data_IF_972788436721
#
_entry.id   IF_972788436721
#
_cell.length_a   1.000
_cell.length_b   1.000
_cell.length_c   1.000
_cell.angle_alpha   90.00
_cell.angle_beta   90.00
_cell.angle_gamma   90.00
#
_symmetry.space_group_name_H-M   'P 1'
#
loop_
_entity.id
_entity.type
_entity.pdbx_description
1 polymer ?
#
# COMPACT_ATOMS: atom_id res chain seq x y z
N UNK A 1 13.46 -6.36 -6.22
CA UNK A 1 15.08 -7.02 -5.83
C UNK A 1 15.42 -7.42 -4.39
N UNK A 2 16.19 -6.76 -3.34
CA UNK A 2 16.82 -7.37 -2.43
C UNK A 2 16.06 -8.89 -1.66
N UNK A 3 14.82 -8.63 -1.54
CA UNK A 3 14.18 -10.07 -1.34
C UNK A 3 14.10 -11.24 -1.53
N UNK A 4 13.91 -11.23 -3.25
CA UNK A 4 14.03 -12.00 -4.19
C UNK A 4 15.73 -12.44 -4.22
N UNK A 5 16.51 -11.96 -4.16
CA UNK A 5 18.14 -12.42 -4.06
C UNK A 5 18.21 -12.92 -2.87
N UNK A 6 17.64 -13.40 -1.56
CA UNK A 6 17.84 -13.56 0.05
C UNK A 6 16.65 -14.20 0.01
N UNK A 7 15.96 -14.86 -1.05
CA UNK A 7 14.94 -15.62 -0.43
C UNK A 7 16.20 -17.56 -1.16
N UNK A 8 15.15 -18.37 -0.57
CA UNK A 8 16.06 -19.49 -0.22
C UNK A 8 14.98 -20.14 -1.65
N UNK A 9 16.08 -20.42 -2.98
CA UNK A 9 15.72 -20.47 -4.44
C UNK A 9 15.70 -22.34 -4.40
N UNK A 10 16.20 -23.35 -3.40
CA UNK A 10 15.94 -24.58 -3.58
C UNK A 10 14.47 -25.05 -2.70
N UNK A 11 13.69 -24.02 -1.95
CA UNK A 11 12.43 -24.30 -1.95
C UNK A 11 11.42 -23.42 -2.16
N UNK A 12 11.82 -22.27 -3.04
CA UNK A 12 11.07 -21.50 -3.87
C UNK A 12 11.29 -21.18 -5.46
N UNK A 13 10.18 -21.47 -5.79
CA UNK A 13 10.27 -20.97 -7.45
C UNK A 13 10.09 -19.02 -7.52
N UNK A 14 10.80 -18.07 -7.64
CA UNK A 14 10.37 -16.90 -7.17
C UNK A 14 9.72 -16.39 -8.33
N UNK A 15 8.87 -16.00 -8.79
CA UNK A 15 8.12 -15.42 -10.02
C UNK A 15 8.52 -13.75 -9.89
N UNK A 16 8.54 -13.10 -10.13
CA UNK A 16 8.94 -11.34 -10.24
C UNK A 16 7.85 -11.08 -10.21
N UNK A 17 6.80 -10.24 -9.76
CA UNK A 17 5.93 -9.09 -10.60
C UNK A 17 5.80 -7.90 -10.19
N UNK A 18 6.13 -7.07 -10.97
CA UNK A 18 6.03 -5.93 -10.64
C UNK A 18 4.04 -4.94 -10.89
N UNK A 19 3.74 -4.41 -9.76
CA UNK A 19 2.80 -3.62 -9.53
C UNK A 19 2.48 -1.90 -10.34
N UNK A 20 2.30 -2.24 -11.26
CA UNK A 20 2.55 -0.20 -11.41
C UNK A 20 1.28 0.55 -10.91
N UNK A 21 1.40 1.86 -11.31
CA UNK A 21 0.62 3.01 -10.74
C UNK A 21 -0.55 2.78 -10.77
N UNK A 22 -0.87 2.24 -12.40
CA UNK A 22 -1.97 1.93 -13.24
C UNK A 22 -2.55 0.52 -12.65
N UNK A 23 -2.23 0.25 -11.47
CA UNK A 23 -2.53 -1.12 -11.26
C UNK A 23 -2.53 -2.08 -12.60
N UNK A 24 -1.60 -2.40 -13.21
CA UNK A 24 -1.43 -3.28 -13.96
C UNK A 24 -0.23 -4.00 -13.13
N UNK A 25 0.01 -5.73 -13.67
CA UNK A 25 0.80 -6.59 -12.90
C UNK A 25 1.62 -6.42 -14.39
N UNK A 26 2.88 -6.76 -14.09
CA UNK A 26 3.67 -7.16 -15.14
C UNK A 26 4.94 -7.83 -14.60
N UNK A 27 5.33 -8.97 -15.50
CA UNK A 27 6.64 -10.27 -15.45
C UNK A 27 7.77 -10.19 -15.98
N UNK A 28 8.75 -11.00 -15.76
CA UNK A 28 9.70 -10.68 -16.85
C UNK A 28 11.42 -10.86 -16.00
N UNK A 29 12.11 -11.46 -16.08
CA UNK A 29 13.47 -11.75 -15.95
C UNK A 29 14.03 -10.92 -15.32
N UNK A 30 13.47 -9.58 -16.41
CA UNK A 30 14.84 -8.50 -16.20
C UNK A 30 14.14 -7.52 -15.08
N UNK A 31 12.90 -7.90 -14.50
CA UNK A 31 12.31 -7.49 -13.05
C UNK A 31 12.96 -8.01 -11.45
N UNK A 32 14.10 -8.38 -12.14
CA UNK A 32 15.25 -9.13 -11.20
C UNK A 32 16.69 -8.57 -10.73
N UNK A 33 16.47 -7.56 -11.69
CA UNK A 33 17.98 -6.32 -12.14
C UNK A 33 17.16 -4.93 -11.86
N UNK A 34 17.97 -4.48 -10.77
CA UNK A 34 17.63 -3.24 -9.73
C UNK A 34 18.58 -2.00 -11.01
N UNK A 35 19.35 -2.47 -11.62
CA UNK A 35 19.61 -1.33 -12.52
C UNK A 35 18.13 -1.24 -13.47
N UNK A 36 17.76 -2.13 -14.23
CA UNK A 36 16.51 -1.61 -15.34
C UNK A 36 15.52 -0.64 -14.51
N UNK A 37 15.77 -0.85 -13.22
CA UNK A 37 14.44 0.12 -12.60
C UNK A 37 14.80 1.24 -12.56
N UNK A 38 15.62 2.03 -13.05
CA UNK A 38 16.14 3.18 -13.74
C UNK A 38 15.83 4.05 -14.99
N UNK A 39 15.20 3.18 -16.02
CA UNK A 39 14.24 3.36 -17.08
C UNK A 39 12.99 2.51 -16.62
N UNK A 40 11.83 2.80 -15.84
CA UNK A 40 10.82 2.15 -15.76
C UNK A 40 9.48 2.14 -16.80
N UNK A 41 9.85 2.99 -17.91
CA UNK A 41 9.07 3.01 -19.67
C UNK A 41 9.64 1.46 -20.18
N UNK A 42 11.32 1.26 -20.07
CA UNK A 42 11.70 0.90 -20.86
C UNK A 42 11.82 -0.66 -20.25
N UNK A 43 11.55 -0.73 -18.76
CA UNK A 43 11.26 -1.68 -18.37
C UNK A 43 9.92 -2.59 -18.39
N UNK A 44 8.83 -1.52 -18.46
CA UNK A 44 7.45 -2.36 -18.78
C UNK A 44 7.33 -2.46 -19.53
N UNK A 45 8.02 -1.90 -21.02
CA UNK A 45 7.76 -2.26 -22.39
C UNK A 45 8.61 -3.36 -22.73
N UNK A 46 9.63 -4.12 -22.02
CA UNK A 46 10.31 -5.34 -22.33
C UNK A 46 9.50 -6.21 -21.64
N UNK A 47 9.03 -5.90 -20.46
CA UNK A 47 7.96 -7.01 -19.44
C UNK A 47 6.71 -7.39 -19.93
N UNK A 48 6.08 -8.75 -19.13
CA UNK A 48 5.10 -9.48 -19.80
C UNK A 48 4.02 -8.69 -19.07
N UNK A 49 3.15 -8.03 -19.87
CA UNK A 49 1.38 -7.62 -18.95
C UNK A 49 0.59 -9.13 -18.55
N UNK A 50 0.61 -9.30 -17.10
CA UNK A 50 -0.40 -10.52 -16.63
C UNK A 50 -1.49 -10.03 -15.30
N UNK A 51 -2.44 -10.96 -15.50
CA UNK A 51 -3.34 -10.47 -14.72
C UNK A 51 -3.30 -11.80 -13.83
N UNK A 52 -3.68 -11.62 -12.37
CA UNK A 52 -4.01 -12.95 -11.67
C UNK A 52 -5.44 -14.12 -11.72
N UNK A 53 -5.34 -15.00 -12.04
CA UNK A 53 -6.54 -15.30 -12.38
C UNK A 53 -6.58 -16.97 -11.27
N UNK A 54 -8.03 -16.90 -10.71
CA UNK A 54 -8.58 -18.45 -10.23
C UNK A 54 -8.90 -19.13 -10.62
N UNK A 55 -8.75 -20.74 -11.11
CA UNK A 55 -9.32 -21.55 -11.44
C UNK A 55 -9.14 -23.01 -10.92
N UNK A 56 -10.16 -23.11 -10.34
CA UNK A 56 -10.43 -24.66 -10.01
C UNK A 56 -9.55 -24.65 -8.21
N UNK A 57 -9.45 -23.40 -7.67
CA UNK A 57 -8.82 -23.34 -6.49
C UNK A 57 -7.15 -23.44 -6.97
N UNK A 58 -6.63 -22.69 -8.00
CA UNK A 58 -5.54 -22.59 -8.63
C UNK A 58 -5.34 -21.24 -8.80
N UNK A 59 -4.00 -20.76 -8.24
CA UNK A 59 -3.43 -19.36 -8.83
C UNK A 59 -2.81 -19.14 -10.34
N UNK A 60 -2.73 -18.46 -11.62
CA UNK A 60 -2.29 -18.29 -12.21
C UNK A 60 -1.81 -16.98 -12.57
N UNK A 61 -0.35 -16.40 -12.92
CA UNK A 61 -0.51 -15.33 -13.77
C UNK A 61 -0.89 -16.13 -15.46
N UNK A 62 -1.70 -15.05 -16.22
CA UNK A 62 -2.29 -14.96 -17.25
C UNK A 62 -1.58 -14.23 -18.23
N UNK A 63 -1.59 -14.06 -19.22
CA UNK A 63 -0.97 -13.16 -19.68
C UNK A 63 -2.19 -12.30 -20.56
N UNK A 64 -1.70 -11.05 -20.39
CA UNK A 64 -2.78 -9.91 -20.86
C UNK A 64 -2.41 -9.08 -21.75
N UNK A 65 -3.25 -8.74 -22.99
CA UNK A 65 -4.01 -9.57 -23.61
C UNK A 65 -3.78 -10.68 -24.09
N UNK A 66 -4.89 -11.67 -24.12
CA UNK A 66 -4.74 -13.15 -24.53
C UNK A 66 -4.52 -13.02 -26.11
N UNK A 67 -3.73 -13.85 -26.20
CA UNK A 67 -3.35 -14.39 -27.60
C UNK A 67 -3.84 -15.67 -28.25
N UNK A 68 -4.73 -15.56 -29.02
CA UNK A 68 -4.96 -16.59 -29.77
C UNK A 68 -3.86 -17.97 -30.25
N UNK A 69 -4.62 -19.29 -30.16
CA UNK A 69 -3.37 -20.28 -30.75
C UNK A 69 -2.31 -19.74 -29.65
N UNK A 70 -2.22 -19.35 -28.53
CA UNK A 70 -0.51 -19.76 -27.84
C UNK A 70 -1.38 -19.57 -26.27
N UNK A 71 -0.40 -20.75 -25.40
CA UNK A 71 -0.41 -20.66 -23.75
C UNK A 71 -0.24 -19.41 -23.09
N UNK A 72 -1.70 -18.93 -22.54
CA UNK A 72 -1.44 -17.97 -22.18
C UNK A 72 -1.39 -17.72 -20.65
N UNK A 73 -1.11 -19.35 -19.79
CA UNK A 73 -0.59 -19.39 -18.70
C UNK A 73 1.05 -19.12 -18.57
N UNK A 74 1.58 -18.01 -17.77
CA UNK A 74 2.92 -17.81 -17.54
C UNK A 74 3.44 -18.72 -16.45
N UNK A 75 2.31 -18.73 -15.18
CA UNK A 75 3.05 -19.84 -14.40
C UNK A 75 1.76 -19.79 -13.26
N UNK A 76 1.99 -21.08 -12.15
CA UNK A 76 0.80 -21.48 -11.51
C UNK A 76 1.88 -20.81 -10.41
N UNK A 77 0.61 -20.15 -9.29
CA UNK A 77 0.79 -19.52 -7.94
C UNK A 77 0.63 -19.89 -6.91
N UNK A 78 1.21 -20.32 -5.70
CA UNK A 78 1.18 -21.10 -4.79
C UNK A 78 0.61 -19.80 -3.71
N UNK A 79 1.75 -18.57 -3.41
CA UNK A 79 2.02 -18.12 -2.56
C UNK A 79 2.20 -16.16 -3.02
N UNK A 80 1.84 -15.27 -2.66
CA UNK A 80 2.13 -13.88 -2.80
C UNK A 80 3.03 -13.55 -1.85
N UNK A 81 4.27 -12.86 -2.31
CA UNK A 81 4.55 -12.02 -1.17
C UNK A 81 4.90 -10.71 -1.61
N UNK A 82 3.70 -10.10 -1.05
CA UNK A 82 3.72 -8.59 -1.53
C UNK A 82 5.34 -7.26 -0.83
N UNK A 83 6.02 -7.00 -1.44
CA UNK A 83 6.64 -5.99 -1.10
C UNK A 83 6.38 -4.88 -1.51
N UNK A 84 5.78 -4.20 -1.20
CA UNK A 84 4.71 -2.49 -2.28
C UNK A 84 4.65 -1.93 -1.18
N UNK A 85 4.79 -0.33 -1.54
CA UNK A 85 4.31 0.85 -0.45
C UNK A 85 3.72 1.35 -1.60
N UNK A 86 3.13 2.25 -0.53
CA UNK A 86 1.98 3.53 -0.98
C UNK A 86 0.10 2.64 -1.11
N UNK A 87 -0.40 3.70 -1.49
CA UNK A 87 -1.97 3.22 -1.88
C UNK A 87 -2.36 2.36 -2.50
N UNK A 88 -3.12 1.87 -2.13
CA UNK A 88 -4.13 0.74 -2.63
C UNK A 88 -2.89 -0.83 -2.64
N UNK A 89 -2.16 -0.40 -1.55
CA UNK A 89 -1.32 -2.05 -1.67
C UNK A 89 -0.96 -1.91 0.10
N UNK A 90 -0.85 -1.29 0.61
CA UNK A 90 -0.55 -1.29 2.44
C UNK A 90 -1.96 -0.92 3.03
N UNK A 91 -2.63 -0.42 2.31
CA UNK A 91 -4.46 -0.24 2.90
C UNK A 91 -5.19 -1.16 3.21
N UNK A 92 -4.48 -2.40 2.16
CA UNK A 92 -5.61 -3.41 2.55
C UNK A 92 -6.54 -4.30 1.07
N UNK A 93 -6.42 -3.09 0.15
CA UNK A 93 -6.56 -2.95 -1.21
C UNK A 93 -6.27 -4.05 -1.57
N UNK A 94 -5.22 -4.16 -1.85
CA UNK A 94 -4.05 -5.46 -2.46
C UNK A 94 -4.33 -7.10 -1.34
N UNK A 95 -4.44 -7.03 -0.81
CA UNK A 95 -4.62 -7.73 0.22
C UNK A 95 -5.97 -8.67 -0.15
N UNK A 96 -7.28 -7.46 -0.04
CA UNK A 96 -8.42 -7.78 -0.27
C UNK A 96 -8.50 -8.38 -1.89
N UNK A 97 -8.20 -8.06 -2.75
CA UNK A 97 -7.77 -8.90 -3.74
C UNK A 97 -7.82 -9.92 -3.88
N UNK A 98 -6.41 -9.68 -3.60
CA UNK A 98 -5.23 -11.13 -3.13
C UNK A 98 -6.20 -12.58 -2.79
N UNK A 99 -7.14 -12.29 -1.18
CA UNK A 99 -8.17 -12.82 -0.83
C UNK A 99 -9.46 -12.99 -1.43
N UNK A 100 -9.95 -12.44 -2.51
CA UNK A 100 -11.22 -12.72 -3.61
C UNK A 100 -10.06 -13.79 -4.56
N UNK A 101 -9.61 -13.99 -4.50
CA UNK A 101 -8.56 -14.95 -5.19
C UNK A 101 -8.12 -16.44 -5.20
N UNK A 102 -8.39 -16.23 -3.77
CA UNK A 102 -8.06 -17.52 -2.24
C UNK A 102 -6.55 -17.64 -2.91
N UNK A 103 -6.25 -16.45 -2.79
CA UNK A 103 -4.76 -16.69 -3.09
C UNK A 103 -3.63 -16.34 -1.75
N UNK A 104 -3.01 -17.18 -1.11
CA UNK A 104 -2.73 -17.02 0.27
C UNK A 104 -1.44 -16.06 0.07
N UNK A 105 -0.97 -15.38 1.35
CA UNK A 105 -0.26 -14.20 0.85
C UNK A 105 0.45 -13.82 2.64
N UNK A 106 1.57 -13.42 2.09
CA UNK A 106 2.52 -12.79 3.31
C UNK A 106 2.34 -11.67 3.71
N UNK A 107 2.03 -11.41 5.24
CA UNK A 107 1.82 -10.09 5.39
C UNK A 107 0.36 -10.13 6.61
N UNK A 108 0.18 -8.23 6.61
CA UNK A 108 -1.13 -8.47 7.48
C UNK A 108 -2.24 -8.75 6.33
N UNK A 109 -3.30 -9.07 7.33
CA UNK A 109 -4.90 -9.19 6.47
C UNK A 109 -4.97 -7.64 6.25
N UNK A 110 -6.66 -7.89 5.71
CA UNK A 110 -7.36 -6.78 5.18
C UNK A 110 -7.65 -6.13 6.06
N UNK A 111 -7.79 -6.08 7.11
CA UNK A 111 -8.52 -5.74 8.40
C UNK A 111 -7.05 -4.66 8.98
N UNK A 112 -5.92 -5.45 9.20
CA UNK A 112 -5.25 -4.79 10.26
C UNK A 112 -4.29 -3.97 9.14
N UNK A 113 -4.31 -4.15 8.02
CA UNK A 113 -3.50 -3.34 7.08
C UNK A 113 -4.87 -1.99 6.69
N UNK A 114 -5.27 -2.34 6.64
CA UNK A 114 -6.36 -0.99 6.27
C UNK A 114 -6.59 -0.02 7.86
N UNK A 115 -6.81 -0.82 9.04
CA UNK A 115 -6.18 -0.11 10.74
C UNK A 115 -5.22 0.39 10.67
N UNK A 116 -4.08 -0.01 10.16
CA UNK A 116 -2.51 0.06 10.06
C UNK A 116 -2.46 1.66 9.36
N UNK A 117 -3.43 1.29 8.58
CA UNK A 117 -2.90 2.75 7.41
C UNK A 117 -4.17 4.33 7.93
N UNK A 118 -4.76 3.87 8.82
CA UNK A 118 -5.52 4.80 9.50
C UNK A 118 -4.73 5.37 10.54
N UNK A 119 -4.18 6.48 10.88
CA UNK A 119 -3.49 6.79 11.94
C UNK A 119 -4.26 7.20 13.25
N UNK A 120 -5.65 7.85 12.78
CA UNK A 120 -6.52 8.30 13.65
C UNK A 120 -7.30 6.76 14.53
N UNK A 121 -7.58 5.77 13.65
CA UNK A 121 -8.03 4.51 14.33
C UNK A 121 -7.22 3.47 14.79
N UNK A 122 -5.72 3.78 14.51
CA UNK A 122 -4.87 2.87 14.98
C UNK A 122 -4.77 3.19 16.57
N UNK A 123 -4.36 5.04 16.26
CA UNK A 123 -4.25 5.20 17.89
C UNK A 123 -5.35 4.78 18.85
N UNK A 124 -6.37 5.05 18.48
CA UNK A 124 -7.73 4.52 19.71
C UNK A 124 -7.80 3.12 19.43
N UNK A 125 -7.56 2.51 18.69
CA UNK A 125 -7.03 1.01 18.95
C UNK A 125 -6.44 0.84 20.15
N UNK A 126 -5.18 1.08 19.70
CA UNK A 126 -4.06 1.12 20.64
C UNK A 126 -4.06 1.89 22.19
N UNK A 127 -4.64 3.02 21.96
CA UNK A 127 -5.31 3.09 23.01
C UNK A 127 -5.91 2.35 23.98
N UNK A 128 -7.25 1.39 23.57
CA UNK A 128 -7.95 0.67 24.29
C UNK A 128 -7.22 -0.50 24.79
N UNK A 129 -6.24 -0.68 23.98
CA UNK A 129 -5.14 -2.05 24.39
C UNK A 129 -4.45 -1.81 25.19
N UNK A 130 -4.49 -0.29 26.00
CA UNK A 130 -3.72 -0.10 26.64
C UNK A 130 -2.27 0.41 26.68
N UNK A 131 -2.02 0.29 25.46
CA UNK A 131 -0.56 1.27 24.75
C UNK A 131 -0.78 2.62 24.86
N UNK A 132 0.61 3.37 25.60
CA UNK A 132 0.95 4.94 25.30
C UNK A 132 0.86 5.45 24.21
N UNK A 133 0.11 6.19 23.78
CA UNK A 133 -0.50 6.79 22.69
C UNK A 133 -0.45 8.44 23.32
N UNK A 134 -0.34 9.31 22.19
CA UNK A 134 -0.11 10.78 22.08
C UNK A 134 -1.83 11.31 21.49
N UNK A 135 -2.34 11.98 22.61
CA UNK A 135 -3.83 12.43 22.06
C UNK A 135 -3.60 13.16 20.70
N UNK A 136 -4.90 13.60 20.02
CA UNK A 136 -5.00 14.06 18.39
C UNK A 136 -6.15 14.29 18.72
N UNK A 137 -6.69 15.52 17.46
CA UNK A 137 -7.69 15.65 17.01
C UNK A 137 -7.92 15.00 15.11
N UNK A 138 -9.10 14.48 15.25
CA UNK A 138 -9.22 13.82 13.97
C UNK A 138 -10.53 15.25 13.28
N UNK A 139 -10.04 15.54 12.21
CA UNK A 139 -11.14 16.68 11.45
C UNK A 139 -11.32 15.46 9.84
N UNK A 140 -12.81 16.09 9.38
CA UNK A 140 -12.60 15.65 7.84
C UNK A 140 -13.09 17.01 7.64
N UNK A 141 -12.87 16.94 6.04
CA UNK A 141 -13.32 18.36 4.73
C UNK A 141 -14.49 18.75 5.37
N UNK A 142 -15.79 17.97 5.63
CA UNK A 142 -16.91 18.40 6.41
C UNK A 142 -16.79 19.59 7.62
N UNK A 143 -16.01 19.20 8.12
CA UNK A 143 -15.44 20.10 9.45
C UNK A 143 -14.51 21.40 9.10
N UNK A 144 -13.51 20.96 7.99
CA UNK A 144 -12.80 22.28 7.32
C UNK A 144 -14.17 23.39 6.72
N UNK A 145 -14.91 23.25 6.56
CA UNK A 145 -16.22 24.20 6.40
C UNK A 145 -16.07 25.56 7.04
N UNK A 146 -15.89 25.41 8.53
CA UNK A 146 -15.66 26.09 9.02
C UNK A 146 -14.40 26.03 10.22
N UNK A 147 -12.99 26.84 9.17
CA UNK A 147 -11.75 26.76 10.02
C UNK A 147 -11.47 27.08 11.30
N UNK A 148 -12.43 28.10 11.82
CA UNK A 148 -12.44 28.80 13.14
C UNK A 148 -12.70 27.79 14.42
N UNK A 149 -13.57 26.88 13.86
CA UNK A 149 -14.19 25.85 15.16
C UNK A 149 -12.88 24.68 15.11
N UNK A 150 -12.21 24.47 14.10
CA UNK A 150 -11.29 23.16 13.93
C UNK A 150 -10.13 23.96 15.38
N UNK A 151 -9.69 25.00 14.76
CA UNK A 151 -8.51 25.81 15.47
C UNK A 151 -8.77 26.23 16.86
N UNK A 152 -9.98 26.14 17.40
CA UNK A 152 -10.61 26.54 18.62
C UNK A 152 -10.94 25.17 19.21
N UNK A 153 -10.86 24.54 18.43
CA UNK A 153 -10.99 22.75 19.20
C UNK A 153 -9.49 22.36 19.46
N UNK A 154 -8.64 22.37 18.11
CA UNK A 154 -6.90 22.14 18.44
C UNK A 154 -6.33 22.89 19.61
N UNK A 155 -6.92 24.41 19.79
CA UNK A 155 -6.66 25.20 20.74
C UNK A 155 -6.70 24.92 22.39
N UNK A 156 -7.69 24.23 22.54
CA UNK A 156 -8.68 24.39 22.96
C UNK A 156 -8.35 22.77 23.83
N UNK A 157 -7.31 21.93 23.30
CA UNK A 157 -6.83 20.17 23.95
C UNK A 157 -5.27 20.78 23.65
N UNK A 158 -4.94 21.86 22.83
CA UNK A 158 -3.12 21.48 22.60
C UNK A 158 -2.77 22.85 22.80
N UNK A 159 -1.38 22.86 23.48
CA UNK A 159 -0.54 24.16 22.83
C UNK A 159 0.32 23.72 21.52
N UNK A 160 0.83 24.95 21.29
CA UNK A 160 1.83 24.86 20.39
C UNK A 160 2.81 24.77 20.63
N UNK A 161 3.84 23.82 19.94
CA UNK A 161 3.43 23.53 18.21
C UNK A 161 2.80 22.69 17.90
N UNK A 162 1.91 22.42 17.52
CA UNK A 162 1.37 21.04 16.98
C UNK A 162 1.12 20.36 15.06
N UNK A 163 1.44 19.35 15.17
CA UNK A 163 1.75 18.04 14.02
C UNK A 163 0.54 18.03 13.16
N UNK A 164 0.12 18.45 11.96
CA UNK A 164 -0.75 18.43 11.19
C UNK A 164 -0.53 16.93 10.19
N UNK A 165 -1.07 16.01 10.14
CA UNK A 165 -1.05 14.53 9.03
C UNK A 165 -2.22 14.33 8.48
N UNK A 166 -1.93 14.00 7.14
CA UNK A 166 -2.92 13.32 6.44
C UNK A 166 -3.31 12.45 7.53
N UNK A 167 -4.84 11.35 7.42
CA UNK A 167 -5.06 10.23 8.80
C UNK A 167 -4.20 8.98 7.32
N UNK A 168 -4.24 8.75 6.03
CA UNK A 168 -4.37 7.87 5.10
C UNK A 168 -2.71 7.57 4.66
N UNK A 169 -2.01 9.03 4.31
CA UNK A 169 -0.40 8.75 4.15
C UNK A 169 0.36 8.41 4.78
N UNK A 170 1.09 7.69 4.29
CA UNK A 170 2.76 7.38 4.42
C UNK A 170 3.83 8.61 3.99
N UNK A 171 5.57 7.85 4.84
CA UNK A 171 6.61 8.30 4.30
C UNK A 171 6.21 10.33 4.46
N UNK A 172 5.73 10.55 5.97
CA UNK A 172 5.84 11.53 5.85
C UNK A 172 5.25 13.06 4.69
N UNK A 173 4.57 12.56 3.86
CA UNK A 173 3.93 13.17 3.05
C UNK A 173 2.78 13.98 3.33
N UNK A 174 3.00 15.40 3.06
CA UNK A 174 1.20 16.30 4.15
C UNK A 174 1.68 16.49 5.65
N UNK A 175 2.74 16.00 6.04
CA UNK A 175 2.92 16.03 7.39
C UNK A 175 3.58 17.55 6.94
N UNK A 176 2.82 18.69 8.39
CA UNK A 176 2.54 19.84 8.55
C UNK A 176 3.36 20.39 10.26
N UNK A 177 4.12 20.95 10.52
CA UNK A 177 4.05 21.59 11.84
C UNK A 177 3.92 22.88 11.81
N UNK A 178 2.97 23.68 13.06
CA UNK A 178 2.03 24.55 13.30
C UNK A 178 2.97 25.01 14.63
N UNK A 179 3.63 26.19 14.44
CA UNK A 179 4.07 26.95 15.89
C UNK A 179 3.28 27.85 16.10
N UNK A 180 2.29 28.17 15.39
CA UNK A 180 0.77 28.95 16.07
C UNK A 180 -0.54 29.04 15.57
N UNK A 181 -1.14 29.58 15.42
CA UNK A 181 -2.86 29.80 14.84
C UNK A 181 -2.72 30.26 13.75
N UNK A 182 -1.81 30.81 13.33
CA UNK A 182 -1.52 31.46 11.52
C UNK A 182 -0.83 30.02 10.59
N UNK A 183 -0.18 29.40 11.76
CA UNK A 183 0.58 28.36 11.15
C UNK A 183 0.25 27.19 10.70
N UNK A 184 -1.47 26.78 12.12
CA UNK A 184 -2.32 25.78 11.75
C UNK A 184 -3.63 26.39 10.85
N UNK A 185 -3.64 27.14 10.36
CA UNK A 185 -4.53 27.51 9.55
C UNK A 185 -4.02 27.11 8.15
N UNK A 186 -2.83 27.77 7.69
CA UNK A 186 -2.00 26.93 6.62
C UNK A 186 -1.75 25.48 6.05
N UNK A 187 -1.79 24.62 7.29
CA UNK A 187 -1.39 23.31 7.40
C UNK A 187 -2.52 22.52 7.21
#
# INVERSE_FOLDING_TARGET
VQAMNNMDADKYEIIPLYLSKENEFYTGSRLRDINEYRDLKALISKSRRVILVNDKNKNYLVRYPLKALRKNIVSEIDVAFPIVHGTNVEDGTLQGYLKTLNLPFVGCDVFASGLGMDKYAMKIMLKEAGFPVLDCCRFSAHDYQNVDNVIAAVESKFAYPVIVKPVNLGSSIGISKADNKSGLEKA
#
